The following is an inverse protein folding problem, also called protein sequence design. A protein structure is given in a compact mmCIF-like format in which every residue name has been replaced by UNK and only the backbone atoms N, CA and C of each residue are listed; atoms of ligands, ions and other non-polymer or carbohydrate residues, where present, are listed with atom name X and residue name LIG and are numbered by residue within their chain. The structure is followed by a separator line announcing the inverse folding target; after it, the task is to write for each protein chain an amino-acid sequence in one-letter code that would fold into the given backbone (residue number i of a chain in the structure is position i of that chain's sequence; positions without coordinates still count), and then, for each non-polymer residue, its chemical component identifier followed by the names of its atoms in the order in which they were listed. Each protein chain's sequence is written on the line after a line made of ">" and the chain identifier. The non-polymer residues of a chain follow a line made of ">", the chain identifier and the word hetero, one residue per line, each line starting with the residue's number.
data_IF_813003826566
#
_entry.id   IF_813003826566
#
_cell.length_a   1.000
_cell.length_b   1.000
_cell.length_c   1.000
_cell.angle_alpha   90.00
_cell.angle_beta   90.00
_cell.angle_gamma   90.00
#
_symmetry.space_group_name_H-M   'P 1'
#
loop_
_entity.id
_entity.type
_entity.pdbx_description
1 polymer ?
#
# COMPACT_ATOMS: atom_id res chain seq x y z
N UNK A 1 11.74 -20.57 -17.30
CA UNK A 1 12.37 -20.97 -15.90
C UNK A 1 12.49 -20.44 -14.68
N UNK A 2 12.05 -19.02 -15.13
CA UNK A 2 12.83 -17.27 -13.85
C UNK A 2 11.64 -18.09 -13.12
N UNK A 3 10.61 -17.51 -13.40
CA UNK A 3 8.89 -17.59 -12.46
C UNK A 3 9.08 -18.43 -11.03
N UNK A 4 9.53 -19.83 -11.03
CA UNK A 4 9.98 -20.96 -10.26
C UNK A 4 10.89 -20.61 -9.15
N UNK A 5 11.87 -20.34 -9.86
CA UNK A 5 13.15 -19.50 -9.04
C UNK A 5 12.84 -18.19 -7.78
N UNK A 6 12.24 -17.17 -8.58
CA UNK A 6 11.45 -15.56 -8.34
C UNK A 6 10.80 -16.35 -7.18
N UNK A 7 9.63 -17.12 -7.40
CA UNK A 7 8.54 -17.66 -6.25
C UNK A 7 9.44 -18.49 -4.81
N UNK A 8 10.23 -19.72 -5.36
CA UNK A 8 10.96 -20.01 -4.07
C UNK A 8 11.69 -19.18 -3.32
N UNK A 9 12.13 -17.75 -3.83
CA UNK A 9 12.85 -16.92 -3.06
C UNK A 9 12.03 -16.36 -2.35
N UNK A 10 10.89 -15.56 -2.92
CA UNK A 10 9.96 -14.75 -2.18
C UNK A 10 9.26 -15.83 -0.95
N UNK A 11 8.77 -16.82 -1.26
CA UNK A 11 8.73 -17.93 -0.21
C UNK A 11 9.40 -18.15 0.79
N UNK A 12 10.70 -17.94 0.89
CA UNK A 12 11.86 -18.17 1.84
C UNK A 12 12.32 -17.15 2.72
N UNK A 13 11.66 -15.51 2.44
CA UNK A 13 11.35 -14.57 3.29
C UNK A 13 10.33 -14.68 3.85
N UNK A 14 8.61 -15.47 3.24
CA UNK A 14 7.63 -15.54 4.35
C UNK A 14 8.32 -15.72 5.97
N UNK A 15 7.49 -14.70 6.45
CA UNK A 15 7.14 -14.84 7.80
C UNK A 15 6.96 -16.26 7.92
N UNK A 16 7.19 -17.45 9.01
CA UNK A 16 6.95 -18.70 9.64
C UNK A 16 5.26 -18.86 9.40
N UNK A 17 4.70 -18.03 10.28
CA UNK A 17 3.24 -17.73 10.35
C UNK A 17 2.35 -17.80 9.46
N UNK A 18 2.92 -17.34 8.18
CA UNK A 18 2.22 -16.91 7.35
C UNK A 18 2.48 -17.94 6.08
N UNK A 19 3.80 -18.68 6.26
CA UNK A 19 3.82 -19.54 5.09
C UNK A 19 2.65 -20.59 4.93
N UNK A 20 2.10 -20.99 3.58
CA UNK A 20 0.77 -22.03 3.48
C UNK A 20 -0.33 -20.78 3.46
N UNK A 21 -0.31 -19.90 4.23
CA UNK A 21 -1.65 -18.68 4.18
C UNK A 21 -1.21 -17.86 3.22
N UNK A 22 -0.05 -17.20 2.76
CA UNK A 22 0.47 -16.35 1.85
C UNK A 22 0.87 -17.01 0.96
N UNK A 23 0.33 -16.82 -0.22
CA UNK A 23 1.29 -18.02 -1.53
C UNK A 23 0.71 -16.96 -3.06
N UNK A 24 2.14 -16.72 -3.42
CA UNK A 24 2.84 -16.04 -4.77
C UNK A 24 2.20 -17.12 -5.92
N UNK A 25 1.26 -16.68 -6.87
CA UNK A 25 1.17 -17.19 -7.88
C UNK A 25 1.39 -16.71 -9.13
N UNK A 26 1.24 -17.39 -10.33
CA UNK A 26 1.33 -17.23 -11.95
C UNK A 26 0.25 -17.28 -12.33
N UNK A 27 -0.57 -16.26 -13.16
CA UNK A 27 -1.58 -16.32 -13.95
C UNK A 27 -1.50 -16.00 -15.35
N UNK A 28 -0.34 -15.95 -16.07
CA UNK A 28 0.31 -15.44 -17.13
C UNK A 28 0.12 -17.09 -17.74
N UNK A 29 -1.04 -16.62 -18.29
CA UNK A 29 -1.12 -17.77 -19.87
C UNK A 29 -0.76 -16.65 -20.87
N UNK A 30 0.46 -16.89 -21.44
CA UNK A 30 1.25 -16.68 -22.68
C UNK A 30 0.68 -15.95 -23.67
N UNK A 31 -0.63 -15.40 -24.02
CA UNK A 31 -1.47 -15.86 -25.24
C UNK A 31 -2.36 -14.35 -25.33
N UNK A 32 -2.74 -13.60 -24.14
CA UNK A 32 -3.36 -12.04 -23.74
C UNK A 32 -3.34 -11.67 -23.47
N UNK A 33 -3.19 -10.33 -24.82
CA UNK A 33 -2.79 -8.81 -23.69
C UNK A 33 -3.43 -8.54 -22.79
N UNK A 34 -5.01 -8.77 -22.54
CA UNK A 34 -5.78 -8.20 -22.03
C UNK A 34 -5.59 -8.36 -20.34
N UNK A 35 -5.18 -9.42 -20.20
CA UNK A 35 -4.77 -9.70 -18.68
C UNK A 35 -4.36 -9.35 -17.83
N UNK A 36 -3.81 -7.66 -18.02
CA UNK A 36 -2.85 -6.64 -17.14
C UNK A 36 -3.42 -6.45 -15.91
N UNK A 37 -3.93 -6.99 -15.03
CA UNK A 37 -5.08 -7.26 -13.52
C UNK A 37 -4.23 -8.70 -12.81
N UNK A 38 -3.33 -9.29 -13.11
CA UNK A 38 -2.98 -10.80 -12.94
C UNK A 38 -2.54 -10.29 -11.47
N UNK A 39 -3.78 -11.24 -10.33
CA UNK A 39 -3.90 -11.36 -9.00
C UNK A 39 -1.93 -12.31 -8.83
N UNK A 40 -1.27 -11.80 -8.63
CA UNK A 40 -0.02 -12.73 -7.95
C UNK A 40 -0.10 -13.22 -6.39
N UNK A 41 -0.87 -12.32 -5.47
CA UNK A 41 -0.77 -13.23 -4.04
C UNK A 41 -2.31 -13.53 -3.76
N UNK A 42 -1.98 -14.69 -2.82
CA UNK A 42 -3.43 -15.40 -2.13
C UNK A 42 -3.13 -15.38 -0.99
N UNK A 43 -4.52 -14.80 -0.10
CA UNK A 43 -4.64 -15.25 1.49
C UNK A 43 -5.18 -16.36 1.53
N UNK A 44 -4.94 -16.75 2.70
CA UNK A 44 -6.06 -18.52 2.48
C UNK A 44 -6.58 -19.15 1.58
N UNK A 45 -6.25 -19.10 0.37
CA UNK A 45 -6.65 -18.86 -0.84
C UNK A 45 -7.32 -18.21 -1.66
N UNK A 46 -7.71 -16.93 -1.19
CA UNK A 46 -8.39 -16.08 -2.16
C UNK A 46 -7.55 -15.46 -2.71
N UNK A 47 -7.49 -14.68 -3.80
CA UNK A 47 -6.84 -13.64 -4.27
C UNK A 47 -7.26 -12.09 -4.08
N UNK A 48 -6.45 -11.20 -3.22
CA UNK A 48 -6.44 -10.31 -2.67
C UNK A 48 -6.28 -8.77 -3.41
N UNK A 49 -5.55 -8.89 -4.67
CA UNK A 49 -5.10 -7.94 -5.65
C UNK A 49 -5.87 -7.76 -6.59
N UNK A 50 -7.24 -8.43 -6.48
CA UNK A 50 -8.19 -7.91 -7.48
C UNK A 50 -9.34 -7.28 -6.69
N UNK A 51 -9.26 -5.92 -7.84
CA UNK A 51 -9.96 -4.27 -7.87
C UNK A 51 -11.34 -4.32 -8.17
N UNK A 52 -11.72 -5.63 -8.76
CA UNK A 52 -13.00 -5.81 -9.40
C UNK A 52 -13.82 -7.08 -8.66
N UNK A 53 -12.93 -7.83 -7.66
CA UNK A 53 -13.69 -8.81 -6.93
C UNK A 53 -14.31 -8.02 -5.57
N UNK A 54 -15.35 -8.47 -5.52
CA UNK A 54 -16.53 -7.59 -4.29
C UNK A 54 -15.81 -8.68 -3.12
N UNK A 55 -15.90 -9.79 -3.19
CA UNK A 55 -15.68 -10.97 -2.30
C UNK A 55 -14.17 -10.61 -1.45
N UNK A 56 -13.55 -9.54 -1.63
CA UNK A 56 -12.31 -9.40 -1.60
C UNK A 56 -13.15 -8.52 -0.54
N UNK A 57 -12.44 -8.45 1.21
CA UNK A 57 -12.67 -7.37 2.00
C UNK A 57 -11.69 -6.24 1.89
N UNK A 58 -11.32 -6.14 0.90
CA UNK A 58 -10.45 -4.80 0.91
C UNK A 58 -10.99 -3.47 -0.37
N UNK A 59 -11.15 -2.43 0.66
CA UNK A 59 -11.98 -1.69 0.21
C UNK A 59 -10.52 -1.00 -0.99
N UNK A 60 -11.33 -0.75 -2.15
CA UNK A 60 -10.26 -0.09 -3.15
C UNK A 60 -11.15 0.97 -3.76
N UNK A 61 -10.47 2.38 -3.38
CA UNK A 61 -11.25 3.80 -4.09
C UNK A 61 -11.30 3.99 -5.12
N UNK A 62 -12.57 4.90 -5.80
CA UNK A 62 -12.68 4.61 -6.74
C UNK A 62 -12.46 5.83 -7.50
N UNK A 63 -11.98 7.07 -6.36
CA UNK A 63 -11.74 8.81 -6.84
C UNK A 63 -10.91 9.13 -5.53
N UNK A 64 -10.60 10.36 -5.88
CA UNK A 64 -10.17 11.19 -4.89
C UNK A 64 -11.24 11.57 -3.92
N UNK A 65 -12.25 12.21 -4.63
CA UNK A 65 -13.30 12.41 -3.49
C UNK A 65 -13.99 11.10 -2.41
N UNK A 66 -14.11 10.00 -2.77
CA UNK A 66 -13.64 9.09 -2.01
C UNK A 66 -13.15 8.83 -0.81
N UNK A 67 -11.83 9.24 -1.09
CA UNK A 67 -10.94 9.47 -0.46
C UNK A 67 -11.09 10.69 0.65
N UNK A 68 -11.71 11.63 0.27
CA UNK A 68 -11.85 13.33 0.89
C UNK A 68 -13.16 12.78 1.50
N UNK A 69 -14.17 11.86 1.33
CA UNK A 69 -14.98 12.11 2.47
C UNK A 69 -15.19 10.59 3.26
N UNK A 70 -14.09 9.90 3.27
CA UNK A 70 -13.37 8.87 4.64
C UNK A 70 -13.71 9.39 5.80
N UNK A 71 -14.56 9.21 7.02
CA UNK A 71 -14.02 9.83 8.08
C UNK A 71 -13.16 9.30 9.45
N UNK A 72 -12.97 7.84 8.60
CA UNK A 72 -11.92 7.74 9.26
C UNK A 72 -10.35 8.51 9.01
N UNK A 73 -10.07 9.08 8.00
CA UNK A 73 -8.68 9.22 7.08
C UNK A 73 -8.61 10.86 8.62
N UNK A 74 -7.58 10.47 9.27
CA UNK A 74 -7.38 12.06 10.21
C UNK A 74 -6.28 11.68 9.80
N UNK A 75 -5.50 12.68 8.78
CA UNK A 75 -4.24 13.49 8.95
C UNK A 75 -3.97 14.49 9.73
N UNK A 76 -2.81 14.51 10.71
CA UNK A 76 -2.44 15.22 11.19
C UNK A 76 -1.49 16.67 10.79
N UNK A 77 -2.81 17.45 10.76
CA UNK A 77 -2.10 19.28 10.39
C UNK A 77 -0.54 19.63 10.88
N UNK A 78 0.56 19.85 10.38
CA UNK A 78 1.59 19.93 11.61
C UNK A 78 1.63 21.72 11.10
N UNK A 79 2.60 22.40 12.27
CA UNK A 79 2.36 24.01 12.36
C UNK A 79 2.96 24.30 10.60
N UNK A 80 4.25 23.85 10.10
CA UNK A 80 4.65 23.61 8.74
C UNK A 80 3.64 23.65 7.71
N UNK A 81 2.48 23.31 7.90
CA UNK A 81 1.59 22.87 6.65
C UNK A 81 1.02 24.09 6.80
N UNK A 82 0.55 24.41 7.68
CA UNK A 82 -0.53 26.05 8.06
C UNK A 82 0.51 26.95 7.43
N UNK A 83 1.94 27.34 7.95
CA UNK A 83 2.57 28.46 7.50
C UNK A 83 2.91 28.45 6.16
N UNK A 84 3.05 27.25 5.59
CA UNK A 84 3.13 27.13 3.89
C UNK A 84 2.08 27.64 3.38
N UNK A 85 0.41 27.66 4.05
CA UNK A 85 -0.70 28.07 3.43
C UNK A 85 -0.76 30.00 4.05
N UNK A 86 0.15 30.07 5.03
CA UNK A 86 -0.12 31.26 5.33
C UNK A 86 0.25 31.96 4.28
N UNK A 87 2.00 31.31 3.87
CA UNK A 87 2.92 32.41 2.42
C UNK A 87 2.23 32.36 2.00
N UNK A 88 1.58 31.33 0.91
CA UNK A 88 1.22 31.44 -0.36
C UNK A 88 0.07 32.04 -0.21
N UNK A 89 -0.66 32.21 0.58
CA UNK A 89 -2.22 33.31 0.45
C UNK A 89 -2.25 34.74 1.43
N UNK A 90 -0.86 35.10 1.67
CA UNK A 90 -0.43 36.67 2.15
C UNK A 90 -1.06 36.94 3.05
N UNK A 91 -1.48 36.43 4.07
CA UNK A 91 -2.03 36.71 5.53
C UNK A 91 -3.16 37.24 5.32
N UNK A 92 -4.26 37.55 3.89
CA UNK A 92 -5.17 37.38 4.31
C UNK A 92 -6.75 36.70 5.10
N UNK A 93 -6.12 35.69 5.53
CA UNK A 93 -7.49 34.65 5.92
C UNK A 93 -7.07 34.38 7.30
N UNK A 94 -7.99 34.14 7.96
CA UNK A 94 -8.21 33.58 9.46
C UNK A 94 -7.22 32.83 9.64
N UNK A 95 -6.73 32.51 10.80
CA UNK A 95 -5.46 31.72 11.44
C UNK A 95 -6.74 29.91 11.54
N UNK A 96 -7.96 30.21 12.04
CA UNK A 96 -8.50 29.06 11.87
C UNK A 96 -9.17 28.29 10.89
N UNK A 97 -9.10 29.04 9.73
CA UNK A 97 -9.23 28.75 7.94
C UNK A 97 -8.23 28.45 7.47
N UNK A 98 -7.04 28.83 7.93
CA UNK A 98 -5.91 28.28 7.20
C UNK A 98 -5.54 26.64 7.92
N UNK A 99 -5.61 26.61 9.24
CA UNK A 99 -5.76 24.82 9.32
C UNK A 99 -7.03 23.87 8.84
N UNK A 100 -7.92 24.57 8.06
CA UNK A 100 -8.75 23.83 7.53
C UNK A 100 -8.28 23.79 6.18
N UNK A 101 -7.82 24.89 5.46
CA UNK A 101 -6.94 24.59 4.24
C UNK A 101 -5.88 24.36 4.08
N UNK A 102 -5.18 23.91 5.04
CA UNK A 102 -3.78 23.42 4.89
C UNK A 102 -3.92 21.55 5.04
N UNK A 103 -5.28 21.18 6.01
CA UNK A 103 -5.91 20.04 6.17
C UNK A 103 -6.35 19.70 4.55
N UNK A 104 -7.33 20.48 3.86
CA UNK A 104 -7.96 20.07 2.93
C UNK A 104 -6.72 20.11 1.62
N UNK A 105 -5.56 20.75 1.53
CA UNK A 105 -4.44 20.88 0.41
C UNK A 105 -3.65 19.33 0.80
N UNK A 106 -3.09 18.82 2.15
CA UNK A 106 -2.78 17.81 2.25
C UNK A 106 -3.59 16.36 2.20
N UNK A 107 -4.89 16.78 2.38
CA UNK A 107 -5.99 15.68 1.90
C UNK A 107 -6.21 15.30 0.66
N UNK A 108 -5.69 16.63 -0.30
CA UNK A 108 -5.99 16.46 -1.63
C UNK A 108 -4.81 15.75 -2.50
N UNK A 109 -3.55 16.27 -2.16
CA UNK A 109 -2.01 15.39 -1.83
C UNK A 109 -2.35 14.03 -1.98
N UNK A 110 -2.44 13.57 -0.52
CA UNK A 110 -3.15 12.22 -0.60
C UNK A 110 -3.67 11.95 -0.79
N UNK A 111 -4.78 12.18 -1.47
CA UNK A 111 -5.79 11.05 -2.08
C UNK A 111 -5.06 11.00 -3.67
N UNK A 112 -4.10 11.93 -4.18
CA UNK A 112 -3.64 11.74 -5.67
C UNK A 112 -2.88 10.65 -5.44
N UNK A 113 -1.96 10.96 -4.60
CA UNK A 113 -1.16 9.70 -4.16
C UNK A 113 -1.18 8.51 -4.05
N UNK A 114 -2.81 8.49 -2.95
CA UNK A 114 -3.21 6.91 -3.47
C UNK A 114 -3.98 6.43 -4.28
N UNK A 115 -4.59 6.71 -5.00
CA UNK A 115 -4.80 6.94 -6.56
C UNK A 115 -4.28 6.69 -7.38
N UNK A 116 -3.20 7.43 -7.66
CA UNK A 116 -2.07 7.06 -8.53
C UNK A 116 -1.04 6.08 -8.00
N UNK A 117 -1.02 5.50 -6.74
CA UNK A 117 -0.27 4.03 -6.35
C UNK A 117 -0.78 2.65 -6.45
N UNK A 118 -2.75 2.72 -6.46
CA UNK A 118 -3.43 2.35 -6.92
C UNK A 118 -3.18 1.90 -8.22
N UNK A 119 -3.10 2.64 -9.65
CA UNK A 119 -3.49 2.75 -10.97
C UNK A 119 -1.92 2.69 -11.13
N UNK A 120 -0.28 2.34 -10.69
CA UNK A 120 0.44 2.13 -10.44
C UNK A 120 -0.31 0.61 -10.01
N UNK A 121 -0.24 -0.04 -9.36
CA UNK A 121 -0.67 -1.06 -9.03
C UNK A 121 -1.00 -1.97 -10.17
N UNK A 122 -1.96 -1.30 -10.85
CA UNK A 122 -3.02 -1.85 -11.78
C UNK A 122 -2.44 -2.52 -13.18
N UNK A 123 -1.29 -1.83 -13.12
CA UNK A 123 -0.35 -1.90 -13.91
C UNK A 123 0.94 -2.50 -14.39
N UNK A 124 1.19 -2.71 -13.00
CA UNK A 124 2.69 -2.73 -12.50
C UNK A 124 2.76 -4.38 -13.00
N UNK A 125 3.59 -4.61 -13.64
CA UNK A 125 4.87 -5.97 -13.44
C UNK A 125 4.79 -6.55 -12.57
N UNK A 126 4.34 -7.31 -12.01
CA UNK A 126 5.15 -8.17 -10.55
C UNK A 126 6.35 -8.76 -10.28
N UNK A 127 6.41 -9.35 -11.37
CA UNK A 127 8.10 -9.77 -11.79
C UNK A 127 9.15 -8.54 -11.77
N UNK A 128 8.53 -7.66 -11.58
CA UNK A 128 9.91 -6.40 -12.07
C UNK A 128 9.90 -5.86 -11.02
N UNK A 129 8.30 -5.56 -10.30
CA UNK A 129 8.46 -5.41 -8.47
C UNK A 129 9.00 -6.23 -7.27
N UNK A 130 8.89 -7.84 -8.31
CA UNK A 130 9.60 -8.91 -6.91
C UNK A 130 11.08 -8.42 -7.42
N UNK A 131 11.73 -8.49 -8.62
CA UNK A 131 12.98 -8.42 -8.68
C UNK A 131 13.21 -7.15 -8.10
N UNK A 132 12.91 -6.32 -8.04
CA UNK A 132 13.43 -4.79 -7.08
C UNK A 132 13.04 -4.61 -5.62
N UNK A 133 12.02 -5.57 -5.19
CA UNK A 133 12.12 -6.32 -3.90
C UNK A 133 13.18 -7.05 -3.46
N UNK A 134 13.78 -7.89 -4.32
CA UNK A 134 14.74 -9.38 -3.76
C UNK A 134 15.97 -8.66 -3.58
N UNK A 135 16.28 -7.38 -4.71
CA UNK A 135 17.41 -6.33 -4.58
C UNK A 135 17.89 -5.46 -3.24
N UNK A 136 16.77 -4.73 -2.86
CA UNK A 136 16.73 -3.34 -2.28
C UNK A 136 16.75 -3.87 -1.22
N UNK A 137 16.70 -2.52 -0.28
CA UNK A 137 16.23 -3.24 1.43
C UNK A 137 15.07 -3.33 1.63
N UNK A 138 15.26 -3.96 2.95
CA UNK A 138 13.50 -3.96 3.72
C UNK A 138 12.91 -2.25 4.34
N UNK A 139 13.85 -1.88 4.61
CA UNK A 139 13.57 -0.10 4.79
C UNK A 139 13.21 0.57 3.52
N UNK A 140 13.44 0.49 2.48
CA UNK A 140 13.05 1.22 1.09
C UNK A 140 11.80 0.45 0.41
N UNK A 141 11.57 -0.76 0.79
CA UNK A 141 11.01 -1.67 0.57
C UNK A 141 9.49 -0.96 1.62
N UNK A 142 9.92 -0.78 2.75
CA UNK A 142 8.38 0.00 3.56
C UNK A 142 8.33 1.00 3.58
N UNK A 143 8.97 1.83 3.22
CA UNK A 143 9.09 3.54 2.98
C UNK A 143 8.66 3.77 1.20
N UNK A 144 8.42 2.67 0.25
CA UNK A 144 8.27 3.13 -0.73
C UNK A 144 6.84 3.42 -0.51
N UNK A 145 6.36 4.41 -2.15
CA UNK A 145 4.68 4.54 -2.26
C UNK A 145 4.22 3.36 -3.49
N UNK A 146 5.17 2.65 -3.82
CA UNK A 146 4.19 1.04 -4.27
C UNK A 146 4.10 0.27 -3.25
N UNK A 147 2.48 0.07 -3.84
CA UNK A 147 2.09 -1.17 -2.29
C UNK A 147 2.43 -2.42 -2.92
N UNK A 148 2.95 -2.56 -3.56
CA UNK A 148 3.09 -3.69 -3.76
C UNK A 148 4.42 -4.35 -2.82
N UNK A 149 5.74 -3.18 -2.84
CA UNK A 149 6.41 -2.72 -2.18
C UNK A 149 6.42 -3.11 -1.03
N UNK A 150 5.33 -2.40 -0.51
CA UNK A 150 4.66 -2.47 1.09
C UNK A 150 4.33 -3.61 1.27
N UNK A 151 3.45 -4.18 0.59
CA UNK A 151 2.88 -5.66 0.45
C UNK A 151 3.82 -7.00 1.17
N UNK A 152 5.33 -6.99 0.20
CA UNK A 152 5.96 -7.63 0.04
C UNK A 152 6.62 -7.91 1.49
N UNK A 153 6.99 -6.31 1.85
CA UNK A 153 7.98 -6.16 3.05
C UNK A 153 6.95 -6.59 4.36
N UNK A 154 5.40 -6.50 3.95
CA UNK A 154 5.07 -6.28 5.37
C UNK A 154 4.60 -7.96 5.56
N UNK A 155 4.86 -9.22 4.73
CA UNK A 155 5.01 -10.72 4.95
C UNK A 155 6.46 -11.22 4.81
N UNK A 156 7.35 -10.12 5.21
CA UNK A 156 8.82 -10.50 4.73
C UNK A 156 8.85 -10.74 6.83
N UNK A 157 9.65 -12.07 6.75
CA UNK A 157 10.59 -12.20 8.06
C UNK A 157 11.37 -11.62 8.78
N UNK A 158 12.33 -10.60 7.76
CA UNK A 158 13.23 -9.60 8.13
C UNK A 158 12.59 -8.34 9.26
N UNK A 159 11.32 -8.42 8.68
CA UNK A 159 10.25 -7.16 9.61
C UNK A 159 9.98 -7.89 10.93
N UNK A 160 11.08 -7.31 12.00
CA UNK A 160 11.02 -8.41 13.02
C UNK A 160 9.36 -7.77 14.17
N UNK A 161 9.10 -8.22 15.08
CA UNK A 161 7.91 -8.07 16.05
C UNK A 161 7.72 -6.74 16.25
N UNK A 162 8.62 -6.03 17.17
CA UNK A 162 8.82 -4.81 17.48
C UNK A 162 8.32 -4.19 16.41
N UNK A 163 8.76 -3.61 15.20
CA UNK A 163 8.94 -2.82 14.06
C UNK A 163 7.58 -3.23 13.66
N UNK A 164 7.09 -4.22 13.64
CA UNK A 164 5.25 -4.25 12.89
C UNK A 164 4.42 -3.42 14.32
N UNK A 165 4.81 -3.61 15.15
CA UNK A 165 4.12 -3.05 16.56
C UNK A 165 3.99 -1.49 16.26
N UNK A 166 5.08 -0.92 16.49
CA UNK A 166 5.38 0.29 16.32
C UNK A 166 5.11 0.98 14.99
N UNK A 167 4.24 0.47 13.83
CA UNK A 167 4.13 0.91 12.36
C UNK A 167 2.50 1.00 12.39
N UNK A 168 1.87 1.33 13.53
CA UNK A 168 0.05 1.39 13.87
C UNK A 168 -0.14 2.49 13.28
N UNK A 169 0.31 3.55 13.78
CA UNK A 169 0.05 5.03 13.03
C UNK A 169 0.82 4.94 11.99
N UNK A 170 1.81 4.87 11.40
CA UNK A 170 1.77 4.94 9.77
C UNK A 170 0.99 3.95 8.84
N UNK A 171 0.27 3.13 9.23
CA UNK A 171 0.07 1.71 8.63
C UNK A 171 -1.54 2.75 8.44
N UNK A 172 -2.21 3.25 9.01
CA UNK A 172 -3.92 3.67 9.25
C UNK A 172 -3.43 4.31 7.68
N UNK A 173 -2.71 5.42 7.31
CA UNK A 173 -2.58 6.07 6.65
C UNK A 173 -1.89 5.48 5.20
N UNK A 174 -1.70 4.25 4.88
CA UNK A 174 -1.51 3.44 4.02
C UNK A 174 -2.60 3.05 3.12
N UNK A 175 -2.51 2.66 1.86
CA UNK A 175 -3.86 2.12 1.39
C UNK A 175 -4.11 0.89 1.94
N UNK A 176 -5.83 0.67 1.68
CA UNK A 176 -6.88 -0.37 2.65
C UNK A 176 -5.58 -1.81 2.33
N UNK A 177 -5.56 -2.51 1.29
CA UNK A 177 -4.69 -4.17 0.95
C UNK A 177 -3.39 -3.53 1.76
N UNK A 178 -2.45 -2.41 1.64
CA UNK A 178 -1.40 -2.73 3.10
C UNK A 178 -1.96 -2.30 4.53
N UNK A 179 -2.88 -1.97 4.95
CA UNK A 179 -3.19 -2.59 5.84
C UNK A 179 -3.96 -3.80 6.43
N UNK A 180 -4.54 -4.23 5.38
CA UNK A 180 -4.98 -5.98 5.58
C UNK A 180 -3.66 -6.55 5.50
N UNK A 181 -2.56 -6.55 5.13
CA UNK A 181 -1.12 -6.80 5.31
C UNK A 181 -0.51 -6.87 6.56
N UNK A 182 -0.65 -5.78 6.67
CA UNK A 182 -0.22 -5.22 8.25
C UNK A 182 -0.90 -6.02 9.30
N UNK A 183 -2.53 -6.13 9.34
CA UNK A 183 -2.98 -6.84 10.23
C UNK A 183 -2.85 -8.59 10.45
N UNK A 184 -2.92 -8.88 8.78
CA UNK A 184 -2.76 -10.10 8.60
C UNK A 184 -1.36 -10.63 9.27
N UNK A 185 -0.37 -9.75 9.20
CA UNK A 185 1.12 -9.87 9.82
C UNK A 185 0.89 -9.82 11.63
N UNK A 186 0.58 -8.92 12.22
CA UNK A 186 0.10 -8.86 13.21
C UNK A 186 -0.97 -10.27 13.70
N UNK A 187 -2.05 -10.43 13.22
CA UNK A 187 -2.64 -11.80 13.87
C UNK A 187 -1.72 -12.65 13.76
N UNK A 188 -1.06 -13.20 12.70
CA UNK A 188 0.31 -13.99 12.84
C UNK A 188 1.43 -13.68 14.33
N UNK A 189 1.56 -12.62 14.83
CA UNK A 189 3.07 -12.39 15.47
C UNK A 189 2.51 -13.30 16.67
#
# INVERSE_FOLDING_TARGET
>A
MIWSKMKQQLESFLYPALVGRVEYISTSYRYTPEKAGQCYLTVDKKKVFNMKDATTRIRWFQSEQEIKGDPNLNLPVSQEDIEAVRKDMGGKVPEERLAVIARDRKLLVYAKEMIAAQTALSKADFNAVANTFLTQSIEDSLASKDILLNVLALVDRRVGKKRILDMDKKMKLKHPIVQYFYQLRRSAL
#
